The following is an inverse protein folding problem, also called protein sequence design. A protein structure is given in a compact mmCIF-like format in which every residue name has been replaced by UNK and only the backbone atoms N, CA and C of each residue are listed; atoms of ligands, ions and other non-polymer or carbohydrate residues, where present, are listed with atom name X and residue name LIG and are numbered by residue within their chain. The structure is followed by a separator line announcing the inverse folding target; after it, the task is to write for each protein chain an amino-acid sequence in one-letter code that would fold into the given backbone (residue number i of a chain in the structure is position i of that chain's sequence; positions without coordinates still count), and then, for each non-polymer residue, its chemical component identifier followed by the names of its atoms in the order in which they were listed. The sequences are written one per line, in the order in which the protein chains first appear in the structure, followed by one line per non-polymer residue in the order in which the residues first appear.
data_IF_665056165932
#
_entry.id   IF_665056165932
#
_cell.length_a   1.000
_cell.length_b   1.000
_cell.length_c   1.000
_cell.angle_alpha   90.00
_cell.angle_beta   90.00
_cell.angle_gamma   90.00
#
_symmetry.space_group_name_H-M   'P 1'
#
loop_
_entity.id
_entity.type
_entity.pdbx_description
1 polymer ?
#
# COMPACT_ATOMS: atom_id res chain seq x y z
N UNK A 1 77.94 39.46 -39.14
CA UNK A 1 77.03 38.89 -40.03
C UNK A 1 76.37 37.80 -39.60
N UNK A 2 74.77 37.63 -39.46
CA UNK A 2 73.73 36.54 -39.75
C UNK A 2 74.07 35.26 -39.61
N UNK A 3 73.71 34.92 -38.08
CA UNK A 3 72.14 34.07 -37.87
C UNK A 3 71.79 33.66 -36.58
N UNK A 4 70.72 34.60 -36.39
CA UNK A 4 69.83 34.18 -35.41
C UNK A 4 69.42 32.75 -35.43
N UNK A 5 69.55 31.91 -34.02
CA UNK A 5 69.09 30.54 -33.52
C UNK A 5 67.47 30.91 -32.57
N UNK A 6 66.26 31.34 -32.83
CA UNK A 6 65.33 31.03 -32.18
C UNK A 6 65.27 29.61 -31.24
N UNK A 7 64.70 29.79 -30.13
CA UNK A 7 64.32 29.00 -29.09
C UNK A 7 63.38 28.94 -28.80
N UNK A 8 62.02 27.69 -29.03
CA UNK A 8 60.98 28.17 -29.26
C UNK A 8 60.94 27.44 -27.62
N UNK A 9 59.99 27.91 -26.38
CA UNK A 9 60.23 27.58 -25.26
C UNK A 9 58.41 27.14 -25.56
N UNK A 10 58.43 25.91 -25.37
CA UNK A 10 57.13 25.41 -25.20
C UNK A 10 56.55 25.31 -23.94
N UNK A 11 55.90 25.64 -23.26
CA UNK A 11 55.34 25.78 -21.75
C UNK A 11 53.89 25.04 -21.99
N UNK A 12 53.88 23.75 -21.40
CA UNK A 12 53.16 22.62 -22.00
C UNK A 12 51.87 23.16 -20.44
N UNK A 13 50.85 23.79 -20.51
CA UNK A 13 49.97 24.22 -19.47
C UNK A 13 49.18 23.00 -19.38
N UNK A 14 49.31 22.22 -18.42
CA UNK A 14 48.35 20.86 -18.10
C UNK A 14 47.31 21.56 -17.21
N UNK A 15 46.05 21.36 -18.16
CA UNK A 15 44.43 21.35 -17.58
C UNK A 15 44.02 20.20 -16.93
N UNK A 16 44.15 20.34 -15.71
CA UNK A 16 43.20 19.45 -14.37
C UNK A 16 42.17 19.76 -14.47
N UNK A 17 41.27 19.23 -15.27
CA UNK A 17 40.06 19.23 -14.82
C UNK A 17 39.63 18.38 -13.61
N UNK A 18 39.39 18.98 -12.44
CA UNK A 18 38.68 18.99 -10.96
C UNK A 18 37.35 18.38 -11.85
N UNK A 19 36.85 17.70 -11.68
CA UNK A 19 35.61 16.89 -11.89
C UNK A 19 35.11 17.12 -10.55
N UNK A 20 34.53 18.04 -9.57
CA UNK A 20 33.30 18.05 -8.77
C UNK A 20 32.27 17.18 -9.22
N UNK A 21 32.25 15.97 -8.94
CA UNK A 21 31.17 15.46 -8.30
C UNK A 21 30.20 16.10 -7.44
N UNK A 22 29.33 16.91 -7.75
CA UNK A 22 28.16 17.54 -7.49
C UNK A 22 26.92 16.31 -7.13
N UNK A 23 27.03 15.78 -5.75
CA UNK A 23 25.84 15.38 -5.45
C UNK A 23 24.89 16.09 -5.91
N UNK A 24 23.53 15.22 -6.07
CA UNK A 24 22.45 16.16 -6.45
C UNK A 24 22.01 16.91 -5.11
N UNK A 25 22.19 18.06 -5.19
CA UNK A 25 20.70 18.61 -3.92
C UNK A 25 20.01 18.10 -3.73
N UNK A 26 19.08 17.23 -2.74
CA UNK A 26 17.83 16.86 -2.60
C UNK A 26 17.28 18.25 -1.73
N UNK A 27 16.67 19.10 -2.33
CA UNK A 27 16.42 19.92 -1.71
C UNK A 27 15.20 20.99 -2.42
N UNK A 28 14.49 19.97 -2.86
CA UNK A 28 13.39 20.16 -3.49
C UNK A 28 11.73 19.35 -2.23
N UNK A 29 11.29 19.54 -1.57
CA UNK A 29 10.38 19.32 -1.41
C UNK A 29 9.51 18.31 -2.26
N UNK A 30 9.39 17.31 -1.74
CA UNK A 30 8.79 16.39 -3.27
C UNK A 30 7.20 17.28 -3.57
N UNK A 31 6.60 17.65 -4.38
CA UNK A 31 5.45 18.04 -4.86
C UNK A 31 4.52 16.89 -4.52
N UNK A 32 3.42 17.50 -4.05
CA UNK A 32 2.32 16.64 -3.71
C UNK A 32 1.23 16.49 -5.07
N UNK A 33 1.16 14.83 -4.64
CA UNK A 33 0.81 14.33 -5.98
C UNK A 33 -0.51 14.79 -6.50
N UNK A 34 -1.20 14.55 -7.70
CA UNK A 34 -2.01 15.21 -8.10
C UNK A 34 -2.85 14.52 -9.06
N UNK A 35 -2.33 12.87 -9.40
CA UNK A 35 -2.14 12.05 -10.63
C UNK A 35 -2.45 10.89 -9.86
N UNK A 36 -3.39 9.77 -10.46
CA UNK A 36 -3.19 8.50 -10.07
C UNK A 36 -3.05 7.76 -11.47
N UNK A 37 -1.98 7.19 -11.71
CA UNK A 37 -2.10 5.60 -12.56
C UNK A 37 -2.18 4.02 -12.46
N UNK A 38 -3.30 3.77 -12.47
CA UNK A 38 -3.71 2.55 -12.04
C UNK A 38 -4.82 1.65 -13.31
N UNK A 39 -5.23 0.15 -12.96
CA UNK A 39 -5.31 -0.71 -13.54
C UNK A 39 -6.56 -1.14 -12.86
N UNK A 40 -7.79 -1.58 -13.42
CA UNK A 40 -8.27 -2.66 -12.73
C UNK A 40 -8.18 -3.81 -13.49
N UNK A 41 -6.96 -4.46 -13.54
CA UNK A 41 -7.08 -5.06 -14.00
C UNK A 41 -7.91 -6.29 -14.99
N UNK A 42 -8.50 -5.51 -16.11
CA UNK A 42 -10.23 -6.23 -16.77
C UNK A 42 -9.19 -6.72 -17.94
N UNK A 43 -8.14 -6.74 -18.29
CA UNK A 43 -7.54 -7.26 -19.35
C UNK A 43 -5.90 -7.99 -19.44
N UNK A 44 -5.32 -8.62 -20.30
CA UNK A 44 -4.77 -9.69 -20.18
C UNK A 44 -3.37 -9.09 -20.05
N UNK A 45 -3.09 -8.10 -20.77
CA UNK A 45 -1.84 -7.45 -20.83
C UNK A 45 -1.33 -6.76 -19.25
N UNK A 46 -2.57 -5.95 -18.51
CA UNK A 46 -2.30 -5.74 -17.52
C UNK A 46 -2.05 -6.53 -16.07
N UNK A 47 -3.03 -8.12 -16.57
CA UNK A 47 -2.46 -8.71 -15.98
C UNK A 47 -1.37 -9.42 -15.86
N UNK A 48 -0.98 -9.80 -17.01
CA UNK A 48 0.23 -9.97 -17.29
C UNK A 48 1.89 -9.54 -16.58
N UNK A 49 1.54 -8.18 -16.45
CA UNK A 49 2.50 -7.14 -15.84
C UNK A 49 2.79 -7.35 -14.88
N UNK A 50 1.52 -7.08 -14.24
CA UNK A 50 1.27 -7.28 -12.50
C UNK A 50 2.01 -8.56 -11.88
N UNK A 51 1.42 -9.84 -12.65
CA UNK A 51 1.50 -11.19 -12.57
C UNK A 51 3.66 -11.19 -12.47
N UNK A 52 4.16 -10.62 -13.36
CA UNK A 52 5.59 -10.91 -13.16
C UNK A 52 6.02 -10.40 -12.54
N UNK A 53 5.89 -8.33 -11.80
CA UNK A 53 6.04 -8.04 -10.89
C UNK A 53 6.13 -8.81 -9.43
N UNK A 54 4.48 -9.24 -9.69
CA UNK A 54 4.40 -10.56 -8.29
C UNK A 54 5.47 -11.46 -8.38
N UNK A 55 5.37 -12.46 -9.06
CA UNK A 55 6.57 -13.20 -9.58
C UNK A 55 8.42 -13.01 -8.65
N UNK A 56 8.51 -11.75 -9.09
CA UNK A 56 9.94 -11.28 -9.40
C UNK A 56 9.36 -10.70 -8.05
N UNK A 57 8.67 -10.38 -7.14
CA UNK A 57 8.79 -10.04 -5.93
C UNK A 57 9.21 -10.86 -4.51
N UNK A 58 8.57 -12.40 -5.49
CA UNK A 58 8.56 -13.75 -4.59
C UNK A 58 7.26 -14.11 -4.00
N UNK A 59 6.22 -13.53 -4.63
CA UNK A 59 5.02 -13.63 -4.06
C UNK A 59 4.68 -15.53 -4.68
N UNK A 60 4.17 -15.99 -3.88
CA UNK A 60 3.85 -17.75 -4.58
C UNK A 60 2.74 -17.89 -5.88
N UNK A 61 2.92 -18.71 -6.68
CA UNK A 61 2.14 -19.51 -7.39
C UNK A 61 0.71 -19.47 -6.88
N UNK A 62 0.17 -20.32 -5.82
CA UNK A 62 -1.03 -19.92 -5.01
C UNK A 62 -1.51 -18.73 -5.37
N UNK A 63 -0.72 -18.19 -4.43
CA UNK A 63 -1.27 -16.52 -4.15
C UNK A 63 -1.55 -15.68 -4.99
N UNK A 64 -0.91 -16.11 -6.17
CA UNK A 64 -1.21 -15.33 -7.48
C UNK A 64 -2.51 -15.57 -7.87
N UNK A 65 -2.56 -16.67 -8.38
CA UNK A 65 -3.48 -17.25 -8.71
C UNK A 65 -4.58 -16.88 -8.24
N UNK A 66 -4.67 -16.98 -6.96
CA UNK A 66 -5.84 -16.88 -6.10
C UNK A 66 -6.34 -15.43 -6.15
N UNK A 67 -5.52 -14.00 -6.11
CA UNK A 67 -5.67 -12.58 -6.18
C UNK A 67 -6.03 -12.64 -7.59
N UNK A 68 -5.74 -13.38 -8.89
CA UNK A 68 -6.15 -12.67 -10.59
C UNK A 68 -7.72 -13.39 -10.34
N UNK A 69 -7.69 -14.61 -9.66
CA UNK A 69 -9.17 -15.36 -9.66
C UNK A 69 -10.17 -14.35 -8.95
N UNK A 70 -9.82 -14.18 -8.01
CA UNK A 70 -10.97 -13.06 -7.32
C UNK A 70 -10.94 -11.47 -7.98
N UNK A 71 -9.76 -11.54 -8.55
CA UNK A 71 -10.54 -9.44 -9.53
C UNK A 71 -10.68 -10.35 -10.76
N UNK A 72 -10.88 -11.29 -11.57
CA UNK A 72 -11.60 -11.94 -12.72
C UNK A 72 -13.03 -12.13 -12.12
N UNK A 73 -12.89 -12.36 -11.52
CA UNK A 73 -14.86 -13.09 -10.60
C UNK A 73 -15.44 -11.72 -10.24
N UNK A 74 -14.73 -10.84 -10.00
CA UNK A 74 -15.64 -9.24 -9.36
C UNK A 74 -15.75 -8.64 -10.52
N UNK A 75 -14.40 -8.61 -11.62
CA UNK A 75 -14.54 -8.06 -12.74
C UNK A 75 -15.83 -8.77 -13.65
N UNK A 76 -16.00 -9.88 -13.68
CA UNK A 76 -16.81 -10.39 -14.37
C UNK A 76 -18.50 -10.12 -14.08
N UNK A 77 -18.62 -10.41 -12.61
CA UNK A 77 -19.76 -10.02 -11.80
C UNK A 77 -20.40 -8.95 -12.17
N UNK A 78 -19.89 -7.99 -11.78
CA UNK A 78 -20.12 -6.78 -12.69
C UNK A 78 -20.18 -6.13 -13.94
N UNK A 79 -19.74 -7.03 -14.61
CA UNK A 79 -19.60 -6.48 -15.90
C UNK A 79 -18.71 -5.55 -16.46
N UNK A 80 -17.60 -5.41 -15.94
CA UNK A 80 -16.40 -4.85 -16.00
C UNK A 80 -16.84 -2.97 -16.15
N UNK A 81 -18.36 -2.93 -15.63
CA UNK A 81 -19.07 -1.40 -14.88
C UNK A 81 -17.89 -0.20 -14.59
N UNK A 82 -17.75 0.94 -14.87
CA UNK A 82 -16.73 1.51 -14.39
C UNK A 82 -15.24 1.52 -14.61
N UNK A 83 -14.85 0.17 -15.12
CA UNK A 83 -13.58 -0.21 -15.08
C UNK A 83 -12.72 0.17 -15.95
N UNK A 84 -10.99 0.63 -15.56
CA UNK A 84 -10.44 0.59 -16.84
C UNK A 84 -9.93 -0.81 -17.82
N UNK A 85 -10.38 -0.69 -18.71
CA UNK A 85 -10.85 -2.33 -19.62
C UNK A 85 -9.81 -2.73 -20.34
N UNK A 86 -8.38 -1.53 -20.44
CA UNK A 86 -7.12 -1.61 -21.10
C UNK A 86 -6.30 -1.40 -20.37
N UNK A 87 -5.17 -2.17 -20.25
CA UNK A 87 -4.13 -1.79 -19.45
C UNK A 87 -4.44 -0.97 -18.52
N UNK A 88 -2.99 0.39 -18.17
CA UNK A 88 -3.56 1.11 -17.29
C UNK A 88 -3.48 2.55 -18.20
N UNK A 89 -4.57 3.37 -16.92
CA UNK A 89 -5.30 4.44 -17.30
C UNK A 89 -4.53 5.69 -16.19
N UNK A 90 -4.53 6.87 -16.63
CA UNK A 90 -3.89 8.16 -15.98
C UNK A 90 -5.17 8.95 -15.74
N UNK A 91 -5.38 9.34 -14.99
CA UNK A 91 -6.61 10.56 -14.19
C UNK A 91 -5.67 11.37 -13.28
N UNK A 92 -6.18 12.70 -13.93
CA UNK A 92 -6.36 14.09 -13.03
C UNK A 92 -6.41 14.44 -11.53
N UNK A 93 -6.44 13.13 -10.80
CA UNK A 93 -6.88 13.14 -9.33
C UNK A 93 -6.22 11.51 -8.49
N UNK A 94 -6.54 11.87 -7.58
CA UNK A 94 -6.08 10.80 -6.43
C UNK A 94 -6.94 9.73 -6.05
N UNK A 95 -8.18 9.63 -6.98
CA UNK A 95 -9.33 8.31 -6.73
C UNK A 95 -10.07 8.42 -7.74
N UNK A 96 -10.30 7.13 -8.31
CA UNK A 96 -11.14 6.42 -9.47
C UNK A 96 -12.94 6.99 -9.14
N UNK A 97 -13.75 6.99 -9.71
CA UNK A 97 -14.74 7.60 -9.77
C UNK A 97 -15.38 6.31 -10.11
N UNK A 98 -16.58 5.18 -9.41
CA UNK A 98 -17.13 4.35 -9.67
C UNK A 98 -18.59 4.48 -9.09
N UNK A 99 -19.79 4.14 -9.69
CA UNK A 99 -20.92 4.07 -9.58
C UNK A 99 -21.28 2.38 -8.26
N UNK A 100 -20.85 2.81 -6.85
CA UNK A 100 -20.76 1.75 -6.17
C UNK A 100 -22.03 0.86 -5.77
N UNK A 101 -23.37 2.11 -6.01
CA UNK A 101 -24.53 1.64 -5.83
C UNK A 101 -25.03 0.43 -6.83
N UNK A 102 -24.35 0.70 -8.32
CA UNK A 102 -25.21 -0.37 -8.99
C UNK A 102 -24.22 -1.21 -9.17
N UNK A 103 -22.44 -1.32 -8.66
CA UNK A 103 -21.71 -2.25 -8.69
C UNK A 103 -22.14 -3.07 -7.22
N UNK A 104 -22.68 -2.60 -6.13
CA UNK A 104 -23.40 -3.41 -5.27
C UNK A 104 -24.76 -4.51 -5.23
N UNK A 105 -25.01 -3.52 -6.42
CA UNK A 105 -26.94 -4.68 -6.79
C UNK A 105 -26.06 -5.40 -7.38
N UNK A 106 -25.79 -4.85 -8.36
CA UNK A 106 -24.49 -6.70 -9.51
C UNK A 106 -23.94 -7.78 -8.91
N UNK A 107 -23.34 -7.10 -7.37
CA UNK A 107 -22.63 -7.67 -6.82
C UNK A 107 -23.52 -8.67 -5.50
N UNK A 108 -24.64 -8.37 -4.84
CA UNK A 108 -25.25 -9.13 -4.34
C UNK A 108 -26.63 -9.69 -5.47
N UNK A 109 -26.57 -9.13 -6.34
CA UNK A 109 -28.10 -10.37 -7.28
C UNK A 109 -27.26 -11.72 -7.46
N UNK A 110 -25.81 -11.92 -7.94
CA UNK A 110 -25.38 -12.60 -8.06
C UNK A 110 -24.53 -13.28 -7.22
N UNK A 111 -24.49 -13.24 -5.78
CA UNK A 111 -23.63 -13.74 -4.79
C UNK A 111 -24.40 -13.25 -3.32
N UNK A 112 -25.28 -13.28 -2.83
CA UNK A 112 -26.21 -13.07 -1.97
C UNK A 112 -26.55 -13.32 -0.62
N UNK A 113 -25.12 -14.26 -0.39
CA UNK A 113 -25.16 -14.39 0.59
C UNK A 113 -23.22 -14.28 1.33
N UNK A 114 -22.70 -13.58 -0.09
CA UNK A 114 -20.98 -13.45 0.10
C UNK A 114 -21.06 -12.14 -0.17
N UNK A 115 -21.13 -10.95 0.80
CA UNK A 115 -20.12 -9.95 0.79
C UNK A 115 -18.96 -9.61 -0.18
N UNK A 116 -18.10 -10.14 -0.46
CA UNK A 116 -16.80 -10.15 -1.38
C UNK A 116 -15.58 -10.16 -0.51
N UNK A 117 -14.11 -9.83 -0.87
CA UNK A 117 -13.19 -9.62 0.12
C UNK A 117 -12.93 -8.04 -0.18
N UNK A 118 -12.12 -7.98 1.39
CA UNK A 118 -11.79 -6.41 1.58
C UNK A 118 -10.81 -6.50 1.04
N UNK A 119 -10.03 -4.58 2.05
CA UNK A 119 -8.85 -4.42 1.77
C UNK A 119 -7.81 -5.94 2.72
N UNK A 120 -7.99 -5.87 3.80
CA UNK A 120 -7.92 -6.86 4.84
C UNK A 120 -7.58 -8.04 4.66
N UNK A 121 -8.35 -8.92 4.01
CA UNK A 121 -8.67 -9.99 3.41
C UNK A 121 -7.72 -10.74 2.29
N UNK A 122 -7.43 -9.57 1.06
CA UNK A 122 -7.49 -9.58 0.13
C UNK A 122 -5.71 -9.36 0.52
N UNK A 123 -4.55 -8.27 1.27
CA UNK A 123 -3.59 -8.25 1.46
C UNK A 123 -2.81 -9.53 2.63
N UNK A 124 -4.07 -9.73 3.11
CA UNK A 124 -3.32 -11.25 4.42
C UNK A 124 -3.14 -12.57 2.94
N UNK A 125 -4.06 -12.38 1.85
CA UNK A 125 -3.90 -13.69 0.88
C UNK A 125 -3.03 -14.02 -0.09
N UNK A 126 -2.49 -12.33 -0.24
CA UNK A 126 -0.41 -11.72 -0.78
C UNK A 126 0.38 -12.32 -0.20
N UNK A 127 0.10 -12.34 1.30
CA UNK A 127 0.90 -11.83 2.21
C UNK A 127 1.35 -12.90 3.08
N UNK A 128 0.51 -14.20 3.22
CA UNK A 128 0.15 -15.33 4.02
C UNK A 128 1.75 -16.35 4.30
N UNK A 129 2.36 -16.32 2.72
CA UNK A 129 3.69 -16.93 3.19
C UNK A 129 5.19 -15.85 2.87
N UNK A 130 4.58 -14.93 3.83
CA UNK A 130 5.88 -13.64 3.45
C UNK A 130 5.66 -13.55 5.07
N UNK A 131 4.72 -13.46 5.73
CA UNK A 131 4.61 -13.12 7.37
C UNK A 131 4.19 -14.61 8.08
N UNK A 132 5.40 -14.17 9.31
CA UNK A 132 5.38 -15.51 10.37
C UNK A 132 4.07 -15.33 11.18
N UNK A 133 3.72 -15.60 12.10
CA UNK A 133 2.55 -15.51 13.31
C UNK A 133 3.24 -16.67 14.48
N UNK A 134 3.86 -16.34 15.17
CA UNK A 134 4.32 -17.06 16.29
C UNK A 134 3.27 -17.50 17.10
N UNK A 135 2.82 -16.37 17.84
CA UNK A 135 1.87 -16.88 18.87
C UNK A 135 0.05 -16.01 18.75
N UNK A 136 -0.23 -16.86 18.00
CA UNK A 136 -1.83 -16.92 17.99
C UNK A 136 -2.69 -16.21 19.06
N UNK A 137 -2.94 -14.71 18.85
CA UNK A 137 -3.68 -14.04 19.84
C UNK A 137 -4.88 -13.33 19.22
N UNK A 138 -6.11 -13.70 19.33
CA UNK A 138 -7.43 -13.03 18.72
C UNK A 138 -8.01 -12.47 19.46
N UNK A 139 -7.76 -11.83 21.26
CA UNK A 139 -8.39 -11.28 22.14
C UNK A 139 -9.52 -10.11 21.53
N UNK A 140 -8.45 -9.43 20.45
CA UNK A 140 -9.22 -7.83 20.44
C UNK A 140 -9.61 -7.69 18.95
N UNK A 141 -10.23 -8.91 18.27
CA UNK A 141 -10.48 -9.31 16.88
C UNK A 141 -11.48 -9.14 16.80
N UNK A 142 -13.16 -9.08 17.57
CA UNK A 142 -14.40 -8.90 17.50
C UNK A 142 -14.58 -7.80 16.24
N UNK A 143 -13.92 -6.54 16.18
CA UNK A 143 -14.56 -5.85 15.00
C UNK A 143 -14.33 -6.28 13.75
N UNK A 144 -13.58 -7.52 13.62
CA UNK A 144 -13.57 -8.06 12.22
C UNK A 144 -14.80 -9.04 12.10
N UNK A 145 -16.01 -8.74 12.45
CA UNK A 145 -16.94 -9.98 11.67
C UNK A 145 -17.30 -9.95 10.41
N UNK A 146 -17.23 -8.32 10.06
CA UNK A 146 -17.73 -8.61 8.36
C UNK A 146 -16.74 -9.77 7.53
N UNK A 147 -15.00 -9.24 8.02
CA UNK A 147 -14.20 -10.09 7.18
C UNK A 147 -14.64 -11.86 7.82
N UNK A 148 -15.33 -12.07 8.75
CA UNK A 148 -15.41 -13.28 9.30
C UNK A 148 -16.36 -14.35 8.67
N UNK A 149 -17.46 -13.41 8.26
CA UNK A 149 -18.39 -13.49 7.51
C UNK A 149 -18.39 -13.78 6.29
N UNK A 150 -17.26 -12.86 5.35
CA UNK A 150 -17.18 -12.55 4.26
C UNK A 150 -16.15 -14.19 3.81
N UNK A 151 -15.24 -14.65 4.68
CA UNK A 151 -14.74 -15.79 4.92
C UNK A 151 -15.75 -17.22 4.91
N UNK A 152 -16.22 -16.92 5.71
CA UNK A 152 -17.24 -17.86 6.16
C UNK A 152 -18.32 -18.55 4.68
N UNK A 153 -18.92 -17.30 3.93
CA UNK A 153 -19.74 -17.44 3.13
C UNK A 153 -19.25 -17.43 1.68
N UNK A 154 -17.33 -17.37 1.74
CA UNK A 154 -16.84 -17.38 0.22
C UNK A 154 -17.19 -18.92 -0.37
N UNK A 155 -17.62 -18.86 -1.68
CA UNK A 155 -17.29 -19.70 -2.43
C UNK A 155 -16.26 -20.67 -2.41
N UNK A 156 -15.15 -20.30 -2.36
CA UNK A 156 -13.72 -21.49 -2.14
C UNK A 156 -13.25 -20.72 -0.82
N UNK A 157 -12.74 -21.96 -0.37
CA UNK A 157 -11.60 -21.93 0.89
C UNK A 157 -10.52 -21.08 0.74
N UNK A 158 -10.46 -19.85 1.27
CA UNK A 158 -9.56 -19.20 0.53
C UNK A 158 -8.64 -19.13 1.63
N UNK A 159 -9.14 -19.26 2.57
CA UNK A 159 -7.52 -19.49 4.01
C UNK A 159 -8.27 -20.42 4.92
N UNK A 160 -7.22 -21.63 5.20
CA UNK A 160 -7.37 -22.41 6.19
C UNK A 160 -7.82 -22.08 7.58
N UNK A 161 -8.42 -22.71 8.58
CA UNK A 161 -8.78 -22.43 9.94
C UNK A 161 -7.59 -21.81 10.95
N UNK A 162 -6.15 -22.42 10.36
CA UNK A 162 -5.16 -21.68 10.93
C UNK A 162 -4.66 -20.26 10.10
N UNK A 163 -5.01 -20.14 9.20
CA UNK A 163 -4.43 -18.92 8.68
C UNK A 163 -5.76 -17.83 8.61
N UNK A 164 -6.82 -18.58 9.42
CA UNK A 164 -7.86 -17.36 9.67
C UNK A 164 -7.60 -16.94 11.20
N UNK A 165 -7.03 -17.87 11.81
CA UNK A 165 -6.43 -17.56 13.27
C UNK A 165 -5.17 -16.25 13.35
N UNK A 166 -4.44 -16.61 12.16
CA UNK A 166 -3.16 -15.88 12.03
C UNK A 166 -3.61 -14.59 11.63
N UNK A 167 -4.82 -14.49 10.53
CA UNK A 167 -5.31 -13.25 9.97
C UNK A 167 -5.73 -12.68 10.72
N UNK A 168 -7.04 -12.91 12.01
CA UNK A 168 -7.22 -11.98 13.23
C UNK A 168 -6.40 -11.77 13.84
N UNK A 169 -5.04 -12.75 14.09
CA UNK A 169 -4.03 -12.13 14.92
C UNK A 169 -3.28 -10.72 14.65
N UNK A 170 -3.29 -10.62 12.81
CA UNK A 170 -2.14 -9.89 12.12
C UNK A 170 -3.12 -8.14 12.72
N UNK A 171 -4.70 -8.37 11.95
CA UNK A 171 -5.35 -7.77 12.13
C UNK A 171 -6.29 -7.03 13.73
N UNK A 172 -5.85 -7.57 14.71
CA UNK A 172 -6.78 -7.60 16.19
C UNK A 172 -6.02 -6.20 16.33
N UNK A 173 -7.19 -5.73 16.98
CA UNK A 173 -6.94 -4.49 17.76
C UNK A 173 -5.63 -3.90 19.07
N UNK A 174 -5.39 -2.63 18.85
CA UNK A 174 -3.71 -2.43 19.55
C UNK A 174 -4.53 -1.76 20.52
N UNK A 175 -4.47 -1.90 21.97
CA UNK A 175 -4.55 -1.26 22.87
C UNK A 175 -3.65 0.26 23.08
N UNK A 176 -4.29 1.24 23.21
CA UNK A 176 -3.68 2.71 22.89
C UNK A 176 -3.65 3.51 24.18
N UNK A 177 -3.22 4.79 24.58
CA UNK A 177 -3.59 5.85 25.49
C UNK A 177 -4.37 6.81 24.48
N UNK A 178 -5.12 7.72 24.52
CA UNK A 178 -5.60 8.59 24.58
C UNK A 178 -4.65 10.22 24.06
N UNK A 179 -3.63 9.80 23.33
CA UNK A 179 -2.81 11.28 22.58
C UNK A 179 -2.66 11.39 21.00
N UNK A 180 -2.32 12.06 20.53
CA UNK A 180 -1.87 12.78 19.16
C UNK A 180 -0.80 12.09 18.71
N UNK A 181 0.14 12.03 19.68
CA UNK A 181 1.59 11.40 19.46
C UNK A 181 1.71 10.02 19.04
N UNK A 182 1.75 9.85 17.47
CA UNK A 182 2.04 8.97 16.28
C UNK A 182 3.33 8.19 17.22
N UNK A 183 4.22 8.75 17.80
CA UNK A 183 5.55 7.75 18.09
C UNK A 183 4.84 7.00 19.48
N UNK A 184 4.29 7.41 20.18
CA UNK A 184 3.42 6.63 20.79
C UNK A 184 3.19 5.03 20.37
N UNK A 185 1.84 5.53 19.51
CA UNK A 185 1.08 4.56 19.16
C UNK A 185 1.67 3.39 17.64
N UNK A 186 2.80 4.05 17.34
CA UNK A 186 3.79 2.77 17.02
C UNK A 186 4.56 2.59 17.57
N UNK A 187 5.16 2.74 18.56
CA UNK A 187 5.46 2.06 19.91
C UNK A 187 4.43 1.18 20.29
N UNK A 188 3.07 1.26 20.85
CA UNK A 188 2.44 0.06 20.83
C UNK A 188 2.08 -0.74 19.89
N UNK A 189 1.79 -1.01 18.55
CA UNK A 189 1.81 -1.59 17.34
C UNK A 189 3.32 -2.29 17.65
N UNK A 190 4.23 -1.92 17.71
CA UNK A 190 5.79 -2.77 17.87
C UNK A 190 5.82 -3.75 18.87
N UNK A 191 5.11 -2.95 20.08
CA UNK A 191 4.99 -3.93 21.19
C UNK A 191 3.87 -4.87 21.05
N UNK A 192 2.78 -4.87 20.53
CA UNK A 192 2.01 -5.57 20.53
C UNK A 192 2.39 -6.95 19.46
N UNK A 193 2.96 -6.57 18.44
CA UNK A 193 3.05 -7.28 17.07
C UNK A 193 4.51 -8.06 18.01
N UNK A 194 5.26 -7.67 18.56
CA UNK A 194 6.47 -8.70 18.88
C UNK A 194 6.09 -9.45 20.15
N UNK A 195 5.05 -9.03 21.11
CA UNK A 195 4.39 -9.98 21.67
C UNK A 195 3.30 -11.45 21.40
N UNK A 196 2.97 -10.66 19.88
CA UNK A 196 2.76 -12.09 18.92
C UNK A 196 3.38 -13.43 18.44
N UNK A 197 5.05 -12.50 18.62
CA UNK A 197 6.32 -13.04 17.30
C UNK A 197 5.66 -12.98 15.82
N UNK A 198 5.01 -11.55 15.25
CA UNK A 198 4.78 -11.39 13.80
C UNK A 198 6.00 -10.69 13.21
N UNK A 199 6.44 -11.13 12.32
CA UNK A 199 7.61 -10.90 11.53
C UNK A 199 7.49 -10.80 10.16
N UNK A 200 8.05 -10.08 9.43
CA UNK A 200 7.85 -10.13 7.99
C UNK A 200 9.25 -10.94 7.44
N UNK A 201 8.94 -11.53 6.49
CA UNK A 201 9.98 -12.10 5.56
C UNK A 201 10.89 -11.15 4.81
N UNK A 202 12.18 -11.26 5.10
CA UNK A 202 13.19 -10.57 4.06
C UNK A 202 13.42 -11.18 2.57
N UNK A 203 12.79 -12.23 2.53
CA UNK A 203 13.74 -13.10 1.52
C UNK A 203 12.41 -12.72 -0.32
N UNK A 204 11.17 -12.10 0.29
CA UNK A 204 10.47 -11.72 -0.88
C UNK A 204 10.81 -9.92 -0.78
N UNK A 205 10.20 -9.41 -1.72
CA UNK A 205 10.21 -7.64 -1.94
C UNK A 205 8.86 -7.55 -1.91
N UNK A 206 7.99 -7.90 -1.33
CA UNK A 206 6.65 -7.47 -0.89
C UNK A 206 6.25 -7.12 0.39
N UNK A 207 5.92 -5.83 0.26
CA UNK A 207 5.62 -5.41 2.19
C UNK A 207 3.82 -5.40 2.12
N UNK A 208 3.35 -5.14 3.58
CA UNK A 208 2.47 -5.03 3.72
C UNK A 208 2.44 -3.56 3.86
N UNK A 209 1.70 -2.49 3.35
CA UNK A 209 1.13 -1.37 3.56
C UNK A 209 -0.11 -1.41 4.48
N UNK A 210 -0.05 -1.05 6.22
CA UNK A 210 -1.21 -0.51 6.58
C UNK A 210 -1.64 0.78 7.27
N UNK A 211 -2.51 0.91 7.34
CA UNK A 211 -3.20 2.32 7.42
C UNK A 211 -4.04 2.25 8.79
N UNK A 212 -3.45 2.65 10.00
CA UNK A 212 -3.41 2.56 11.17
C UNK A 212 -4.44 4.78 11.88
N UNK A 213 -5.44 3.69 11.88
CA UNK A 213 -6.53 4.68 13.12
C UNK A 213 -6.73 4.81 14.24
N UNK A 214 -6.95 5.32 15.20
CA UNK A 214 -6.90 5.79 16.31
C UNK A 214 -8.46 6.54 17.17
N UNK A 215 -8.93 5.26 17.56
CA UNK A 215 -10.45 5.50 17.79
C UNK A 215 -10.78 5.87 19.42
N UNK A 216 -11.29 7.26 19.06
CA UNK A 216 -11.65 7.58 20.38
C UNK A 216 -12.76 7.23 21.52
N UNK A 217 -13.59 6.20 21.19
CA UNK A 217 -14.68 5.61 22.14
C UNK A 217 -13.74 4.93 22.64
N UNK A 218 -12.68 3.52 22.26
CA UNK A 218 -11.85 2.94 22.98
C UNK A 218 -10.78 2.67 22.92
N UNK A 219 -10.40 3.59 22.47
CA UNK A 219 -8.42 4.07 22.87
C UNK A 219 -7.83 2.79 22.16
N UNK A 220 -8.34 2.34 20.82
CA UNK A 220 -7.48 1.26 20.61
C UNK A 220 -7.05 2.27 18.64
N UNK A 221 -6.16 1.55 18.34
CA UNK A 221 -5.51 1.20 17.31
C UNK A 221 -6.33 0.47 16.03
N UNK A 222 -6.27 0.17 15.04
CA UNK A 222 -6.99 -1.14 14.14
C UNK A 222 -6.41 0.03 12.44
N UNK A 223 -5.93 -1.37 12.11
CA UNK A 223 -5.88 -1.38 10.62
C UNK A 223 -7.56 -0.72 9.68
N UNK A 224 -7.56 0.12 9.52
CA UNK A 224 -8.96 1.06 8.35
C UNK A 224 -8.46 0.69 6.95
N UNK A 225 -7.23 0.43 6.58
CA UNK A 225 -6.89 -0.10 5.02
C UNK A 225 -5.47 -0.62 5.40
N UNK A 226 -5.44 -2.05 4.23
CA UNK A 226 -4.53 -2.89 4.08
C UNK A 226 -4.58 -2.88 2.24
N UNK A 227 -3.42 -2.96 1.82
CA UNK A 227 -3.12 -2.97 0.52
C UNK A 227 -1.35 -3.63 0.20
N UNK A 228 -1.34 -3.58 -0.82
CA UNK A 228 0.28 -4.59 -1.01
C UNK A 228 1.12 -4.00 -1.62
N UNK A 229 2.11 -3.79 -1.51
CA UNK A 229 3.48 -2.97 -2.28
C UNK A 229 4.62 -3.99 -2.89
N UNK A 230 4.85 -4.03 -3.87
CA UNK A 230 5.98 -4.63 -4.83
C UNK A 230 6.66 -3.91 -5.59
N UNK A 231 7.83 -3.77 -6.18
CA UNK A 231 8.76 -2.88 -6.91
C UNK A 231 8.11 -3.65 -8.35
N UNK A 232 8.18 -2.85 -9.58
CA UNK A 232 8.32 -2.98 -10.66
C UNK A 232 9.49 -3.17 -11.62
N UNK A 233 9.57 -3.80 -12.67
CA UNK A 233 10.85 -3.87 -13.31
C UNK A 233 11.55 -2.55 -13.84
N UNK A 234 10.74 -1.58 -13.95
CA UNK A 234 11.03 -0.31 -14.26
C UNK A 234 11.75 0.94 -12.94
N UNK A 235 11.69 0.31 -11.72
CA UNK A 235 12.06 0.93 -10.63
C UNK A 235 10.74 1.73 -10.04
N UNK A 236 9.90 1.72 -10.52
CA UNK A 236 8.56 2.34 -9.72
C UNK A 236 7.78 0.97 -8.92
N UNK A 237 6.49 1.60 -8.52
CA UNK A 237 5.99 0.57 -6.98
C UNK A 237 4.89 0.07 -7.36
N UNK A 238 4.40 -1.13 -7.37
CA UNK A 238 2.71 -1.11 -7.63
C UNK A 238 2.54 -1.77 -6.33
N UNK A 239 0.92 -0.57 -6.27
CA UNK A 239 0.62 -0.70 -5.13
C UNK A 239 -1.14 -1.86 -5.45
N UNK A 240 -0.95 -2.74 -4.96
CA UNK A 240 -2.25 -3.77 -4.91
C UNK A 240 -3.09 -4.01 -3.99
N UNK A 241 -4.62 -3.31 -4.78
CA UNK A 241 -5.59 -2.60 -3.52
C UNK A 241 -6.81 -3.36 -4.17
N UNK A 242 -7.20 -3.51 -2.94
CA UNK A 242 -9.13 -3.98 -2.53
C UNK A 242 -9.09 -3.12 -1.56
N UNK A 243 -10.23 -1.95 -2.00
CA UNK A 243 -10.17 -0.44 -1.22
C UNK A 243 -11.49 -1.09 -0.09
N UNK A 244 -12.45 -1.80 -0.17
CA UNK A 244 -13.38 -2.16 0.37
C UNK A 244 -14.31 -3.05 -0.23
N UNK A 245 -15.17 -3.98 0.81
CA UNK A 245 -15.92 -4.78 -0.93
C UNK A 245 -16.38 -4.80 -1.51
N UNK A 246 -17.09 -3.33 -2.02
CA UNK A 246 -18.16 -3.18 -3.36
C UNK A 246 -16.65 -2.56 -4.39
N UNK A 247 -15.91 -1.48 -3.81
CA UNK A 247 -15.09 -1.09 -4.69
C UNK A 247 -14.09 -2.44 -5.50
N UNK A 248 -14.05 -2.06 -6.86
CA UNK A 248 -12.69 -2.94 -7.77
C UNK A 248 -11.62 -3.12 -6.77
N UNK A 249 -11.00 -4.03 -7.28
CA UNK A 249 -9.96 -4.43 -7.14
C UNK A 249 -9.13 -3.77 -8.49
N UNK A 250 -7.76 -3.04 -7.86
CA UNK A 250 -7.06 -1.91 -8.68
C UNK A 250 -5.20 -2.44 -8.52
N UNK A 251 -4.49 -1.80 -9.26
CA UNK A 251 -3.41 -1.96 -8.96
C UNK A 251 -3.04 -0.67 -9.45
N UNK A 252 -1.88 0.67 -8.74
CA UNK A 252 -1.74 1.69 -8.65
C UNK A 252 -0.24 1.84 -9.18
N UNK A 253 0.13 2.58 -9.82
CA UNK A 253 1.63 2.89 -10.43
C UNK A 253 2.06 3.95 -9.49
N UNK A 254 3.42 4.01 -8.69
CA UNK A 254 3.51 5.56 -7.70
C UNK A 254 5.37 5.34 -8.10
N UNK A 255 5.79 6.37 -7.95
CA UNK A 255 7.68 6.40 -8.38
C UNK A 255 7.75 6.14 -7.03
N UNK A 256 7.29 6.52 -6.30
CA UNK A 256 8.08 6.18 -4.67
C UNK A 256 7.06 5.89 -3.61
N UNK A 257 7.53 6.05 -2.20
CA UNK A 257 6.77 5.82 -1.20
C UNK A 257 6.23 7.13 -0.77
N UNK A 258 6.61 8.23 -0.84
CA UNK A 258 6.01 9.54 -0.67
C UNK A 258 4.85 9.99 -1.97
N UNK A 259 4.35 9.09 -2.78
CA UNK A 259 3.79 9.47 -4.11
C UNK A 259 2.78 8.51 -3.07
N UNK A 260 2.91 6.86 -2.75
CA UNK A 260 1.99 6.21 -1.97
C UNK A 260 1.29 6.68 -0.59
N UNK A 261 1.96 7.25 0.08
CA UNK A 261 1.60 7.96 1.50
C UNK A 261 0.69 9.39 0.81
N UNK A 262 0.77 10.20 -0.27
CA UNK A 262 0.10 11.19 -0.54
C UNK A 262 -1.11 10.49 -0.76
N UNK A 263 -1.67 9.79 -1.79
CA UNK A 263 -2.45 8.35 -2.07
C UNK A 263 -3.26 8.47 -1.32
N UNK A 264 -2.69 7.54 0.09
CA UNK A 264 -3.69 6.87 1.01
C UNK A 264 -3.86 8.20 2.41
N UNK A 265 -3.31 9.20 2.49
CA UNK A 265 -3.43 10.59 3.20
C UNK A 265 -4.41 11.50 2.37
N UNK A 266 -4.71 11.40 1.26
CA UNK A 266 -5.69 11.73 0.44
C UNK A 266 -6.93 11.77 1.31
N UNK A 267 -6.70 10.44 1.12
CA UNK A 267 -7.99 9.44 1.06
C UNK A 267 -8.64 9.37 2.68
N UNK A 268 -7.59 9.72 3.84
CA UNK A 268 -7.91 8.73 4.78
C UNK A 268 -7.24 10.16 5.94
N UNK A 269 -6.76 11.19 5.80
CA UNK A 269 -6.78 12.18 6.60
C UNK A 269 -7.19 13.40 6.37
N UNK A 270 -8.47 13.25 6.59
CA UNK A 270 -9.69 14.24 6.15
C UNK A 270 -9.95 14.69 6.99
N UNK A 271 -10.07 14.19 8.83
CA UNK A 271 -11.17 14.93 9.48
C UNK A 271 -10.01 16.05 9.95
N UNK A 272 -11.10 17.15 10.51
CA UNK A 272 -10.84 18.35 10.88
C UNK A 272 -10.93 18.32 12.75
N UNK A 273 -9.44 18.87 13.39
CA UNK A 273 -9.39 19.16 14.98
C UNK A 273 -10.44 17.56 15.46
N UNK A 274 -9.65 16.24 14.76
CA UNK A 274 -10.03 15.05 15.87
C UNK A 274 -9.33 15.32 16.94
N UNK A 275 -9.57 14.79 18.10
CA UNK A 275 -9.34 14.49 19.33
C UNK A 275 -7.78 13.84 19.28
N UNK A 276 -8.40 12.40 18.63
CA UNK A 276 -7.17 11.43 17.94
C UNK A 276 -6.30 11.66 17.75
N UNK A 277 -4.62 10.99 17.57
CA UNK A 277 -4.05 11.22 16.91
C UNK A 277 -4.43 11.21 15.47
N UNK A 278 -4.15 11.84 14.13
CA UNK A 278 -3.90 11.33 12.60
C UNK A 278 -3.70 9.92 12.25
N UNK A 279 -4.10 9.56 11.11
CA UNK A 279 -3.77 7.99 10.10
C UNK A 279 -2.65 8.01 10.10
N UNK A 280 -1.78 7.37 10.64
CA UNK A 280 -1.03 6.65 9.96
C UNK A 280 -0.41 5.66 9.08
N UNK A 281 1.21 5.55 8.42
CA UNK A 281 1.48 4.49 7.12
C UNK A 281 2.02 3.55 8.11
N UNK A 282 2.06 2.28 7.69
CA UNK A 282 3.54 1.33 8.61
C UNK A 282 3.82 0.87 6.96
N UNK A 283 4.83 0.56 6.55
CA UNK A 283 5.13 -0.43 5.86
C UNK A 283 5.97 -1.76 6.63
N UNK A 284 5.26 -2.77 6.85
CA UNK A 284 5.49 -4.06 7.94
C UNK A 284 5.56 -3.25 8.76
N UNK A 285 6.07 -3.53 9.67
CA UNK A 285 6.68 -3.18 11.60
C UNK A 285 7.26 -1.88 10.87
N UNK A 286 7.84 -1.10 10.30
CA UNK A 286 7.98 0.32 10.13
C UNK A 286 6.92 1.07 10.01
N UNK A 287 7.44 2.48 10.45
CA UNK A 287 6.77 4.19 9.83
C UNK A 287 7.18 3.68 8.63
N UNK A 288 6.25 4.02 7.45
CA UNK A 288 5.94 4.45 6.20
C UNK A 288 7.04 5.35 5.88
N UNK A 289 8.66 4.86 4.58
CA UNK A 289 9.28 5.85 4.72
C UNK A 289 8.99 7.19 3.32
N UNK A 290 9.17 8.23 4.28
CA UNK A 290 8.56 9.50 3.44
C UNK A 290 7.43 10.02 4.23
N UNK A 291 6.88 9.17 5.46
CA UNK A 291 5.53 9.18 5.95
C UNK A 291 5.51 11.04 6.49
N UNK A 292 4.29 11.78 5.54
CA UNK A 292 3.91 13.09 5.68
C UNK A 292 2.76 13.50 5.85
N UNK A 293 1.60 14.32 6.53
CA UNK A 293 0.21 14.44 7.15
C UNK A 293 -0.61 14.91 5.89
N UNK A 294 -1.37 14.80 5.57
CA UNK A 294 -2.15 15.17 4.28
C UNK A 294 -1.87 17.10 4.50
N UNK A 295 -1.13 17.51 3.28
CA UNK A 295 -1.00 18.97 3.32
C UNK A 295 -2.06 19.76 2.99
N UNK A 296 -3.30 18.87 2.58
CA UNK A 296 -4.34 19.76 2.32
C UNK A 296 -5.50 19.29 3.14
N UNK A 297 -4.91 19.06 4.45
CA UNK A 297 -5.85 18.79 5.70
C UNK A 297 -4.75 19.06 6.96
N UNK A 298 -4.26 20.86 6.81
CA UNK A 298 -3.33 20.96 8.24
C UNK A 298 -4.43 21.11 9.09
N UNK A 299 -4.00 20.80 10.42
CA UNK A 299 -4.20 20.91 11.75
C UNK A 299 -4.15 22.68 12.02
N UNK A 300 -5.27 22.83 12.37
CA UNK A 300 -5.47 24.63 12.60
C UNK A 300 -4.43 24.90 13.88
N UNK A 301 -3.77 25.10 13.41
CA UNK A 301 -3.18 25.94 15.06
C UNK A 301 -3.92 26.46 15.89
N UNK A 302 -4.27 25.91 16.84
CA UNK A 302 -5.31 26.28 17.95
C UNK A 302 -4.05 27.41 18.45
N UNK A 303 -4.39 28.49 18.32
CA UNK A 303 -3.44 29.81 19.00
C UNK A 303 -4.74 30.14 20.08
#
# INVERSE_FOLDING_TARGET
MKKARNILLVTLISFTALTACASPSINGKEEYKQSLTYSNLADASSQDEVRKAMESAGITAESMDSFFQSVNNFNNTIEKKDLVVDGFSTIDRLEPEYDLLAIQEMWDTKNPMFIGYNCRITSFDLMKNSIFIGKVNTKNSSELFMDEDALKNSPKKLLSEVEQEEFKTLFSFVPTEMTKDISIHLNKVKEDWKAKDIRFSNKAKISLISVFFHSDLDNYLFIGHAGVLIPAEDGKLLFLEKLSFQEPYQVIKFNNRVELNDYLMNKYDVSWNQPTAKPFIMENDELLEGYRENPNNPESDSK
#
